data_IF_366653307630
#
_entry.id   IF_366653307630
#
_cell.length_a   1.000
_cell.length_b   1.000
_cell.length_c   1.000
_cell.angle_alpha   90.00
_cell.angle_beta   90.00
_cell.angle_gamma   90.00
#
_symmetry.space_group_name_H-M   'P 1'
#
loop_
_entity.id
_entity.type
_entity.pdbx_description
1 polymer ?
#
# COMPACT_ATOMS: atom_id res chain seq x y z
N UNK A 1 -6.77 -22.83 -7.70
CA UNK A 1 -7.56 -21.82 -8.27
C UNK A 1 -8.55 -20.89 -7.17
N UNK A 2 -8.27 -19.59 -6.82
CA UNK A 2 -9.70 -19.37 -6.10
C UNK A 2 -11.25 -19.23 -6.97
N UNK A 3 -12.27 -19.43 -6.83
CA UNK A 3 -13.50 -19.09 -7.66
C UNK A 3 -13.82 -17.61 -7.11
N UNK A 4 -14.29 -17.00 -8.34
CA UNK A 4 -14.68 -15.72 -8.44
C UNK A 4 -15.70 -15.16 -7.47
N UNK A 5 -16.09 -15.83 -6.42
CA UNK A 5 -16.80 -15.82 -5.17
C UNK A 5 -16.25 -15.53 -4.49
N UNK A 6 -14.79 -16.00 -4.21
CA UNK A 6 -14.02 -15.89 -3.14
C UNK A 6 -12.90 -15.02 -3.20
N UNK A 7 -12.59 -14.57 -4.70
CA UNK A 7 -11.71 -13.23 -5.43
C UNK A 7 -12.67 -11.67 -4.68
N UNK A 8 -14.04 -11.87 -4.88
CA UNK A 8 -15.03 -11.05 -4.62
C UNK A 8 -15.02 -10.75 -2.83
N UNK A 9 -15.13 -11.76 -2.54
CA UNK A 9 -15.42 -11.46 -1.03
C UNK A 9 -14.22 -11.27 -0.11
N UNK A 10 -12.67 -11.47 -1.16
CA UNK A 10 -11.42 -11.33 -0.61
C UNK A 10 -11.55 -9.67 -1.00
N UNK A 11 -11.87 -9.45 -2.23
CA UNK A 11 -11.77 -7.92 -2.70
C UNK A 11 -12.65 -6.91 -2.14
N UNK A 12 -13.96 -7.44 -1.73
CA UNK A 12 -15.01 -6.51 -0.49
C UNK A 12 -14.10 -6.69 1.05
N UNK A 13 -13.76 -7.67 1.42
CA UNK A 13 -12.87 -7.34 2.80
C UNK A 13 -11.83 -6.31 2.92
N UNK A 14 -11.30 -6.40 1.47
CA UNK A 14 -9.65 -5.47 1.48
C UNK A 14 -10.26 -4.04 1.38
N UNK A 15 -11.43 -3.85 1.04
CA UNK A 15 -12.21 -2.41 0.47
C UNK A 15 -12.55 -1.85 1.97
N UNK A 16 -13.43 -2.75 2.73
CA UNK A 16 -13.66 -1.97 3.70
C UNK A 16 -12.97 -1.75 4.98
N UNK A 17 -11.80 -2.74 4.93
CA UNK A 17 -10.26 -2.96 5.70
C UNK A 17 -9.80 -1.21 5.66
N UNK A 18 -9.71 -1.36 4.37
CA UNK A 18 -8.63 -0.23 3.56
C UNK A 18 -9.53 1.27 4.14
N UNK A 19 -10.70 1.18 3.89
CA UNK A 19 -12.11 2.63 4.57
C UNK A 19 -11.75 2.82 5.67
N UNK A 20 -11.97 1.63 6.90
CA UNK A 20 -11.65 1.90 8.11
C UNK A 20 -10.59 2.91 8.68
N UNK A 21 -9.33 1.95 7.89
CA UNK A 21 -7.82 2.40 7.88
C UNK A 21 -8.05 4.13 7.89
N UNK A 22 -8.72 4.53 7.03
CA UNK A 22 -8.11 5.63 6.15
C UNK A 22 -9.10 6.62 7.50
N UNK A 23 -10.39 5.88 7.61
CA UNK A 23 -10.92 6.84 8.76
C UNK A 23 -10.42 7.43 9.99
N UNK A 24 -9.69 6.01 10.58
CA UNK A 24 -8.57 6.42 11.34
C UNK A 24 -7.68 7.17 11.31
N UNK A 25 -6.78 7.44 10.28
CA UNK A 25 -5.93 8.12 9.75
C UNK A 25 -6.16 9.34 9.56
N UNK A 26 -8.10 9.80 9.41
CA UNK A 26 -8.43 11.17 9.21
C UNK A 26 -8.80 11.62 10.45
N UNK A 27 -8.60 10.60 11.63
CA UNK A 27 -9.33 10.86 12.96
C UNK A 27 -10.85 10.66 13.57
N UNK A 28 -11.61 10.71 12.21
CA UNK A 28 -13.07 10.18 12.03
C UNK A 28 -13.66 9.27 12.34
N UNK A 29 -12.80 8.19 12.70
CA UNK A 29 -13.99 7.21 13.16
C UNK A 29 -14.61 6.58 14.31
N UNK A 30 -15.47 7.72 14.06
CA UNK A 30 -16.80 7.30 15.21
C UNK A 30 -17.76 6.11 14.40
N UNK A 31 -18.59 5.40 15.29
CA UNK A 31 -19.47 3.93 14.82
C UNK A 31 -20.59 4.43 13.49
N UNK A 32 -20.76 5.85 13.41
CA UNK A 32 -21.50 6.13 12.22
C UNK A 32 -20.55 5.83 10.93
N UNK A 33 -19.34 6.14 11.03
CA UNK A 33 -18.45 6.24 9.68
C UNK A 33 -17.91 4.86 9.87
N UNK A 34 -17.67 4.14 10.55
CA UNK A 34 -17.76 2.73 10.90
C UNK A 34 -18.64 1.77 9.92
N UNK A 35 -19.77 2.41 10.13
CA UNK A 35 -21.22 1.77 9.91
C UNK A 35 -21.44 1.70 8.27
N UNK A 36 -21.07 2.80 7.80
CA UNK A 36 -20.50 3.66 6.41
C UNK A 36 -19.33 3.21 5.83
N UNK A 37 -18.79 2.73 5.95
CA UNK A 37 -17.40 1.94 5.65
C UNK A 37 -17.61 0.91 5.23
N UNK A 38 -18.98 -0.30 5.43
CA UNK A 38 -19.20 -1.37 5.08
C UNK A 38 -19.51 -1.82 3.97
N UNK A 39 -18.83 -2.87 3.50
CA UNK A 39 -18.77 -3.27 2.04
C UNK A 39 -20.18 -4.07 1.94
N UNK A 40 -20.92 -4.21 0.84
CA UNK A 40 -21.98 -4.82 0.37
C UNK A 40 -22.37 -5.13 -1.09
N UNK A 41 -22.00 -6.46 -1.40
CA UNK A 41 -22.30 -6.73 -2.87
C UNK A 41 -23.51 -7.25 -3.41
N UNK A 42 -23.77 -7.60 -4.80
CA UNK A 42 -24.59 -7.48 -5.26
C UNK A 42 -24.80 -8.07 -6.62
N UNK A 43 -25.28 -9.31 -6.80
CA UNK A 43 -24.71 -10.19 -8.66
C UNK A 43 -25.96 -9.48 -8.90
N UNK A 44 -25.21 -8.92 -9.97
CA UNK A 44 -25.94 -8.34 -11.53
C UNK A 44 -25.72 -9.94 -12.69
N UNK A 45 -26.46 -9.30 -13.52
CA UNK A 45 -26.73 -10.21 -14.99
C UNK A 45 -25.46 -10.23 -15.70
N UNK A 46 -24.69 -8.76 -15.59
CA UNK A 46 -23.17 -8.94 -16.26
C UNK A 46 -22.00 -8.25 -15.24
N UNK A 47 -22.33 -7.24 -14.53
CA UNK A 47 -22.00 -7.20 -13.53
C UNK A 47 -22.17 -7.48 -12.20
N UNK A 48 -21.29 -7.17 -10.79
CA UNK A 48 -21.34 -7.28 -9.58
C UNK A 48 -20.77 -6.24 -9.32
N UNK A 49 -21.80 -5.35 -8.47
CA UNK A 49 -21.92 -4.12 -7.76
C UNK A 49 -21.35 -4.28 -6.41
N UNK A 50 -20.00 -3.65 -6.24
CA UNK A 50 -19.32 -2.96 -5.28
C UNK A 50 -19.82 -2.34 -4.35
N UNK A 51 -20.61 -1.72 -3.30
CA UNK A 51 -21.20 -0.81 -2.60
C UNK A 51 -20.35 -0.61 -1.01
N UNK A 52 -20.42 0.49 -0.66
CA UNK A 52 -19.68 1.30 0.38
C UNK A 52 -20.51 1.94 1.07
N UNK A 53 -21.42 1.37 2.34
CA UNK A 53 -22.62 1.78 3.04
C UNK A 53 -23.50 1.55 2.16
N UNK A 54 -24.38 3.02 1.40
CA UNK A 54 -25.58 3.19 0.97
C UNK A 54 -25.04 3.39 -0.79
N UNK A 55 -24.05 3.58 -0.47
CA UNK A 55 -23.23 3.97 -2.20
C UNK A 55 -22.67 3.40 -2.87
N UNK A 56 -23.00 2.79 -4.37
CA UNK A 56 -22.06 2.25 -5.09
C UNK A 56 -20.66 2.85 -5.64
N UNK A 57 -19.69 2.13 -5.30
CA UNK A 57 -18.20 2.46 -5.21
C UNK A 57 -17.57 1.88 -6.98
N UNK A 58 -18.06 0.57 -6.74
CA UNK A 58 -17.18 -0.09 -7.71
C UNK A 58 -17.96 -1.32 -8.51
N UNK A 59 -17.67 -1.85 -9.47
CA UNK A 59 -18.77 -2.31 -10.48
C UNK A 59 -17.58 -3.91 -10.97
N UNK A 60 -17.96 -4.78 -11.11
CA UNK A 60 -16.69 -5.86 -11.66
C UNK A 60 -17.61 -6.79 -12.20
N UNK A 61 -17.12 -7.05 -13.66
CA UNK A 61 -17.54 -7.37 -14.66
C UNK A 61 -17.12 -9.00 -14.88
N UNK A 62 -18.00 -10.12 -14.46
CA UNK A 62 -18.57 -11.43 -14.13
C UNK A 62 -17.48 -12.23 -15.17
N UNK A 63 -17.31 -11.57 -16.96
CA UNK A 63 -17.05 -12.49 -17.89
C UNK A 63 -15.27 -12.10 -18.20
N UNK A 64 -15.03 -11.59 -17.69
CA UNK A 64 -13.47 -10.09 -17.24
C UNK A 64 -12.59 -10.34 -15.82
N UNK A 65 -13.69 -10.06 -14.87
CA UNK A 65 -12.98 -9.98 -13.35
C UNK A 65 -12.73 -8.56 -13.41
N UNK A 66 -12.86 -7.49 -14.39
CA UNK A 66 -12.46 -6.07 -14.55
C UNK A 66 -13.22 -5.47 -13.40
N UNK A 67 -12.27 -4.72 -12.32
CA UNK A 67 -12.99 -3.96 -11.86
C UNK A 67 -12.90 -2.37 -12.39
N UNK A 68 -14.10 -1.85 -12.07
CA UNK A 68 -14.68 -0.17 -12.56
C UNK A 68 -15.30 0.53 -11.31
N UNK A 69 -14.53 1.62 -11.86
CA UNK A 69 -15.21 3.07 -11.02
C UNK A 69 -16.74 2.93 -11.31
N UNK A 70 -17.52 3.57 -10.90
CA UNK A 70 -19.10 3.95 -11.01
C UNK A 70 -18.92 5.59 -11.26
N UNK A 71 -19.85 6.20 -12.63
CA UNK A 71 -19.72 7.44 -13.19
C UNK A 71 -21.35 7.75 -12.63
N UNK A 72 -22.49 6.97 -12.44
CA UNK A 72 -23.69 7.18 -12.52
C UNK A 72 -24.26 5.67 -11.64
N UNK A 73 -25.37 5.27 -10.91
CA UNK A 73 -25.29 4.02 -10.34
C UNK A 73 -26.04 3.29 -11.20
N UNK A 74 -25.28 1.93 -11.16
CA UNK A 74 -25.19 1.11 -12.84
C UNK A 74 -24.32 1.05 -13.75
N UNK A 75 -23.64 2.13 -13.75
CA UNK A 75 -23.28 2.69 -14.96
C UNK A 75 -21.66 2.82 -14.98
N UNK A 76 -20.86 2.22 -15.41
CA UNK A 76 -19.40 1.70 -15.28
C UNK A 76 -18.85 3.37 -15.59
N UNK A 77 -17.82 3.56 -15.55
CA UNK A 77 -17.01 4.54 -15.64
C UNK A 77 -15.56 4.24 -16.37
N UNK A 78 -15.32 3.96 -17.52
CA UNK A 78 -14.37 3.07 -18.37
C UNK A 78 -12.85 3.45 -18.16
N UNK A 79 -12.79 4.72 -18.00
CA UNK A 79 -11.41 5.71 -18.13
C UNK A 79 -10.79 5.29 -16.57
N UNK A 80 -12.17 4.73 -15.36
CA UNK A 80 -11.72 4.38 -13.68
C UNK A 80 -11.44 2.59 -13.83
N UNK A 81 -10.64 2.07 -14.44
CA UNK A 81 -10.56 0.41 -14.81
C UNK A 81 -8.91 0.54 -13.42
N UNK A 82 -9.31 -0.33 -12.75
CA UNK A 82 -8.43 -0.47 -11.72
C UNK A 82 -7.70 -2.29 -11.63
N UNK A 83 -8.26 -2.56 -13.10
CA UNK A 83 -7.30 -4.17 -13.21
C UNK A 83 -7.92 -5.24 -12.88
N UNK A 84 -7.99 -6.01 -12.33
CA UNK A 84 -8.39 -7.59 -12.25
C UNK A 84 -8.59 -7.69 -11.15
N UNK A 85 -9.57 -8.75 -10.54
CA UNK A 85 -9.46 -9.44 -8.82
C UNK A 85 -8.59 -10.30 -8.53
N UNK A 86 -7.51 -10.41 -9.59
CA UNK A 86 -6.36 -10.65 -9.20
C UNK A 86 -5.57 -9.84 -8.57
N UNK A 87 -5.42 -8.53 -9.09
CA UNK A 87 -4.57 -7.58 -9.09
C UNK A 87 -5.37 -6.47 -8.13
N UNK A 88 -5.85 -6.82 -6.89
CA UNK A 88 -6.43 -5.76 -5.80
C UNK A 88 -5.46 -5.52 -5.05
N UNK A 89 -4.47 -6.71 -4.79
CA UNK A 89 -3.07 -5.62 -4.14
C UNK A 89 -2.57 -5.04 -4.67
N UNK A 90 -2.59 -4.79 -5.98
CA UNK A 90 -1.94 -3.82 -6.46
C UNK A 90 -2.20 -2.05 -6.44
N UNK A 91 -3.52 -2.25 -5.93
CA UNK A 91 -4.10 -1.25 -5.76
C UNK A 91 -4.44 -0.91 -3.95
N UNK A 92 -4.82 0.90 -3.32
CA UNK A 92 -5.24 0.96 -2.38
C UNK A 92 -6.29 1.70 -2.66
N UNK A 93 -7.18 1.10 -2.05
CA UNK A 93 -8.70 1.18 -1.94
C UNK A 93 -9.52 2.21 -0.63
N UNK A 94 -8.69 2.76 0.28
CA UNK A 94 -9.13 3.73 1.09
C UNK A 94 -9.65 4.90 0.88
N UNK A 95 -8.77 5.95 -0.31
CA UNK A 95 -9.88 7.01 -0.59
C UNK A 95 -11.01 6.35 -1.68
N UNK A 96 -11.45 7.94 -2.37
CA UNK A 96 -12.76 7.99 -3.02
C UNK A 96 -12.66 7.10 -4.61
N UNK A 97 -11.64 7.26 -4.72
CA UNK A 97 -11.21 6.43 -6.14
C UNK A 97 -9.73 5.85 -5.37
N UNK A 98 -9.55 3.93 -6.35
CA UNK A 98 -8.47 3.24 -6.18
C UNK A 98 -6.89 4.00 -6.32
N UNK A 99 -6.00 4.13 -5.93
CA UNK A 99 -4.92 4.67 -6.10
C UNK A 99 -3.76 3.88 -6.89
N UNK A 100 -3.31 3.79 -7.60
CA UNK A 100 -1.91 2.86 -7.76
C UNK A 100 -0.84 2.81 -6.57
N UNK A 101 -0.49 1.60 -6.09
CA UNK A 101 0.73 1.75 -5.08
C UNK A 101 2.28 1.56 -5.67
N UNK A 102 2.70 2.13 -5.13
CA UNK A 102 4.42 2.54 -5.60
C UNK A 102 4.57 1.05 -5.41
N UNK A 103 5.62 0.62 -6.64
CA UNK A 103 6.04 -0.59 -6.66
C UNK A 103 6.75 -1.12 -5.31
N UNK A 104 6.10 -1.69 -4.82
CA UNK A 104 7.52 -2.43 -3.30
C UNK A 104 8.66 -3.10 -4.17
N UNK A 105 9.57 -2.21 -4.28
CA UNK A 105 10.88 -2.95 -4.76
C UNK A 105 11.18 -3.67 -3.86
N UNK A 106 11.05 -5.40 -4.11
CA UNK A 106 10.92 -6.16 -3.43
C UNK A 106 12.85 -6.59 -3.96
N UNK A 107 13.66 -6.58 -2.41
CA UNK A 107 14.61 -6.69 -2.16
C UNK A 107 15.51 -7.75 -3.11
N UNK A 108 16.24 -6.91 -4.67
CA UNK A 108 16.54 -7.89 -5.51
C UNK A 108 17.75 -8.56 -4.75
N UNK A 109 18.19 -9.45 -4.91
CA UNK A 109 19.01 -10.30 -4.53
C UNK A 109 20.17 -9.78 -4.99
N UNK A 110 20.89 -9.43 -3.79
CA UNK A 110 22.31 -8.23 -3.67
C UNK A 110 22.15 -7.21 -4.70
N UNK A 111 21.56 -6.43 -3.70
CA UNK A 111 21.76 -4.78 -4.02
C UNK A 111 23.23 -4.07 -2.88
N UNK A 112 24.54 -3.46 -3.55
CA UNK A 112 25.48 -3.33 -2.87
C UNK A 112 24.97 -1.93 -1.90
N UNK A 113 24.25 -2.08 -0.71
CA UNK A 113 24.46 -0.99 0.05
C UNK A 113 25.41 -0.27 0.78
N UNK A 114 25.10 0.85 0.13
CA UNK A 114 26.17 1.89 -0.01
C UNK A 114 25.68 3.31 1.58
N UNK A 115 26.75 2.60 2.56
CA UNK A 115 25.72 2.95 3.73
C UNK A 115 26.50 4.30 4.27
N UNK A 116 26.41 5.16 3.71
CA UNK A 116 27.02 7.23 4.09
C UNK A 116 26.87 7.17 6.02
N UNK A 117 28.05 6.98 6.34
CA UNK A 117 27.66 6.80 7.73
C UNK A 117 28.41 8.76 7.99
N UNK A 118 27.35 9.48 8.22
CA UNK A 118 27.86 10.59 8.94
C UNK A 118 28.29 11.01 10.05
N UNK A 119 29.27 10.86 10.99
CA UNK A 119 29.78 11.43 12.09
C UNK A 119 30.02 13.38 12.31
N UNK A 120 29.23 13.77 13.30
CA UNK A 120 29.36 14.79 13.76
C UNK A 120 30.85 14.97 14.82
N UNK A 121 31.87 15.19 14.53
CA UNK A 121 33.21 15.67 14.54
C UNK A 121 33.16 17.19 15.44
N UNK A 122 33.49 17.67 16.88
CA UNK A 122 33.51 18.48 17.08
C UNK A 122 35.31 18.95 17.35
N UNK A 123 35.94 20.12 16.53
CA UNK A 123 36.94 20.34 16.86
C UNK A 123 37.36 21.29 17.08
N UNK A 124 37.82 22.01 17.68
CA UNK A 124 37.91 23.04 18.39
C UNK A 124 36.53 23.94 18.74
N UNK A 125 35.69 23.15 19.32
CA UNK A 125 34.07 23.96 19.65
C UNK A 125 33.55 24.16 18.38
N UNK A 126 34.11 24.06 16.88
CA UNK A 126 32.97 23.86 15.81
C UNK A 126 32.79 22.41 15.21
N UNK A 127 31.43 22.63 15.15
CA UNK A 127 30.70 21.25 14.58
C UNK A 127 30.66 20.92 13.30
N UNK A 128 32.06 19.88 12.57
CA UNK A 128 32.24 19.45 11.51
C UNK A 128 31.75 18.32 11.48
N UNK A 129 30.85 18.38 10.03
CA UNK A 129 30.40 16.93 9.37
C UNK A 129 31.67 16.01 8.56
N UNK A 130 32.12 15.04 8.96
CA UNK A 130 32.74 14.13 8.54
C UNK A 130 32.01 12.96 8.00
N UNK A 131 32.00 12.70 6.45
CA UNK A 131 31.31 12.10 5.89
C UNK A 131 31.88 10.60 5.72
N UNK A 132 32.33 9.63 5.88
CA UNK A 132 32.93 8.46 6.15
C UNK A 132 32.27 7.48 4.69
N UNK A 133 33.04 7.49 3.11
CA UNK A 133 32.20 6.61 2.53
C UNK A 133 33.68 5.47 2.78
N UNK A 134 32.59 4.25 3.41
CA UNK A 134 33.55 2.81 3.83
C UNK A 134 33.04 1.35 4.12
N UNK A 135 31.88 1.52 4.51
CA UNK A 135 31.05 0.44 4.52
C UNK A 135 30.99 -0.25 3.24
N UNK A 136 31.91 -0.48 2.31
CA UNK A 136 31.31 -1.88 1.14
C UNK A 136 31.89 -3.37 2.03
N UNK A 137 30.52 -3.85 1.76
CA UNK A 137 29.93 -4.92 2.66
C UNK A 137 28.65 -5.82 1.18
N UNK A 138 28.40 -7.09 1.29
CA UNK A 138 27.27 -7.57 0.86
C UNK A 138 26.25 -7.88 2.32
N UNK A 139 25.49 -7.44 2.14
CA UNK A 139 24.09 -7.80 3.57
C UNK A 139 23.27 -8.30 2.72
N UNK A 140 23.06 -8.96 3.47
CA UNK A 140 21.28 -9.60 3.20
C UNK A 140 20.51 -9.08 3.34
N UNK A 141 20.65 -7.84 4.87
CA UNK A 141 19.36 -7.24 5.31
C UNK A 141 19.66 -5.89 5.46
N UNK A 142 18.77 -4.76 5.01
CA UNK A 142 18.88 -3.34 5.67
C UNK A 142 19.46 -3.64 7.53
N UNK A 143 19.02 -4.31 8.02
CA UNK A 143 19.04 -4.18 10.04
C UNK A 143 20.65 -4.82 9.74
N UNK A 144 21.13 -5.66 8.88
CA UNK A 144 22.67 -6.42 9.38
C UNK A 144 23.51 -5.09 8.88
N UNK A 145 23.11 -4.25 8.01
CA UNK A 145 23.82 -3.19 7.40
C UNK A 145 24.17 -1.76 8.55
N UNK A 146 22.59 -1.63 9.20
CA UNK A 146 22.99 -0.63 10.36
C UNK A 146 23.58 -0.95 11.91
N UNK A 147 23.32 -2.71 11.91
CA UNK A 147 24.04 -3.19 12.96
C UNK A 147 25.33 -2.68 12.93
N UNK A 148 26.12 -3.21 11.54
CA UNK A 148 27.85 -3.17 10.73
C UNK A 148 28.49 -1.69 11.30
N UNK A 149 27.38 -0.31 10.78
CA UNK A 149 27.53 0.48 11.18
C UNK A 149 27.35 1.29 12.09
N UNK A 150 26.90 0.47 13.19
CA UNK A 150 26.85 0.71 15.00
C UNK A 150 28.22 0.51 15.22
N UNK A 151 28.65 -1.12 14.59
CA UNK A 151 29.68 -1.70 15.79
C UNK A 151 30.66 -0.99 14.91
N UNK A 152 30.76 0.02 13.71
CA UNK A 152 32.28 0.86 13.27
C UNK A 152 32.38 1.90 13.97
N UNK A 153 31.24 2.35 14.28
CA UNK A 153 31.13 3.77 14.97
C UNK A 153 31.44 3.87 16.58
N UNK A 154 31.47 2.73 17.21
CA UNK A 154 32.21 2.17 18.36
C UNK A 154 33.59 2.02 18.56
N UNK A 155 33.85 1.45 17.36
CA UNK A 155 35.46 1.23 17.00
C UNK A 155 35.86 2.92 16.70
N UNK A 156 35.30 3.75 16.21
CA UNK A 156 36.23 5.04 15.76
C UNK A 156 35.56 6.31 17.05
N UNK A 157 35.34 5.68 17.70
CA UNK A 157 34.86 6.73 19.02
C UNK A 157 35.87 6.27 20.20
#
# INVERSE_FOLDING_TARGET
MKTQEQKIKSFAKLLEQARIEELHKDNVACEDNILNAKVTTKQGKKYIKVDVGHSGAYMVEISTERIFGIKAYGVIHRGHCYGTLDEINQWYWGGYTARKRAKQIEPTDKEEYRLVLTVRQVVNGEQNLVCYDGLCGIYDTLKEAVEAAKCLKRQLA
#
